data_IF_159604801591
#
_entry.id   IF_159604801591
#
_cell.length_a   1.000
_cell.length_b   1.000
_cell.length_c   1.000
_cell.angle_alpha   90.00
_cell.angle_beta   90.00
_cell.angle_gamma   90.00
#
_symmetry.space_group_name_H-M   'P 1'
#
loop_
_entity.id
_entity.type
_entity.pdbx_description
1 polymer ?
#
# COMPACT_ATOMS: atom_id res chain seq x y z
N UNK A 1 12.96 -23.51 5.73
CA UNK A 1 11.23 -22.83 5.70
C UNK A 1 10.29 -23.13 4.76
N UNK A 2 9.08 -22.67 5.26
CA UNK A 2 7.77 -23.18 4.26
C UNK A 2 7.74 -21.87 3.57
N UNK A 3 7.70 -22.52 1.72
CA UNK A 3 7.18 -21.71 0.98
C UNK A 3 6.33 -20.92 0.84
N UNK A 4 6.28 -19.74 1.16
CA UNK A 4 5.11 -18.33 1.46
C UNK A 4 5.40 -17.57 0.73
N UNK A 5 4.14 -17.30 0.18
CA UNK A 5 3.51 -15.82 -0.46
C UNK A 5 3.53 -14.91 0.96
N UNK A 6 3.66 -13.63 0.97
CA UNK A 6 3.38 -12.07 2.13
C UNK A 6 2.83 -10.89 1.28
N UNK A 7 1.56 -10.85 1.33
CA UNK A 7 1.29 -9.68 0.33
C UNK A 7 0.65 -8.85 1.65
N UNK A 8 0.94 -7.60 0.68
CA UNK A 8 0.95 -6.34 1.36
C UNK A 8 0.25 -5.30 0.60
N UNK A 9 -0.21 -4.25 1.22
CA UNK A 9 -1.42 -3.19 0.56
C UNK A 9 -1.02 -2.35 -0.18
N UNK A 10 0.99 -2.25 -0.39
CA UNK A 10 1.87 -1.12 -0.98
C UNK A 10 2.70 -1.63 -1.71
N UNK A 11 3.83 -0.68 -2.30
CA UNK A 11 5.12 -1.34 -2.63
C UNK A 11 5.91 -1.40 -1.69
N UNK A 12 5.72 -0.11 -0.84
CA UNK A 12 6.52 0.06 0.44
C UNK A 12 6.57 -0.77 1.74
N UNK A 13 5.35 -1.14 1.66
CA UNK A 13 5.21 -1.84 2.98
C UNK A 13 5.73 -3.46 1.96
N UNK A 14 5.69 -3.96 1.03
CA UNK A 14 7.06 -5.09 0.61
C UNK A 14 8.38 -5.20 0.93
N UNK A 15 8.58 -4.16 1.04
CA UNK A 15 9.92 -3.56 1.72
C UNK A 15 10.49 -3.95 3.29
N UNK A 16 9.47 -3.28 4.13
CA UNK A 16 9.31 -3.34 5.20
C UNK A 16 9.23 -5.04 5.69
N UNK A 17 8.40 -5.67 5.05
CA UNK A 17 8.57 -7.13 5.45
C UNK A 17 9.78 -7.57 5.06
N UNK A 18 10.26 -7.20 4.45
CA UNK A 18 11.84 -8.13 3.65
C UNK A 18 12.85 -7.38 5.24
N UNK A 19 12.64 -6.20 5.16
CA UNK A 19 13.47 -5.93 6.41
C UNK A 19 13.17 -6.62 7.73
N UNK A 20 11.91 -6.66 7.76
CA UNK A 20 11.49 -7.62 9.47
C UNK A 20 12.17 -8.94 9.23
N UNK A 21 12.05 -9.33 8.22
CA UNK A 21 12.10 -10.91 8.02
C UNK A 21 13.69 -11.25 8.50
N UNK A 22 14.82 -9.82 7.61
CA UNK A 22 16.28 -9.36 7.75
C UNK A 22 16.34 -9.42 8.87
N UNK A 23 15.61 -8.47 9.67
CA UNK A 23 15.87 -8.26 11.71
C UNK A 23 15.66 -9.62 12.42
N UNK A 24 14.96 -10.54 12.13
CA UNK A 24 14.21 -11.90 12.50
C UNK A 24 15.48 -12.72 12.49
N UNK A 25 15.96 -13.10 11.32
CA UNK A 25 16.85 -13.59 11.27
C UNK A 25 18.45 -13.34 11.66
N UNK A 26 19.12 -12.19 11.82
CA UNK A 26 19.99 -11.35 12.50
C UNK A 26 20.68 -10.60 11.85
N UNK A 27 20.45 -11.04 10.39
CA UNK A 27 20.99 -10.83 8.81
C UNK A 27 20.45 -9.48 7.87
N UNK A 28 20.66 -7.95 8.83
CA UNK A 28 20.00 -6.81 8.25
C UNK A 28 20.86 -6.88 7.16
N UNK A 29 19.62 -6.37 6.17
CA UNK A 29 20.32 -6.03 4.69
C UNK A 29 20.46 -6.92 3.86
N UNK A 30 20.30 -8.22 4.09
CA UNK A 30 20.51 -9.72 3.28
C UNK A 30 18.89 -9.46 2.02
N UNK A 31 18.42 -8.68 2.48
CA UNK A 31 16.89 -8.94 1.58
C UNK A 31 17.32 -7.82 0.57
N UNK A 32 17.73 -6.86 0.64
CA UNK A 32 18.70 -5.78 -0.24
C UNK A 32 19.08 -6.53 -1.56
N UNK A 33 20.00 -7.55 -1.47
CA UNK A 33 20.87 -8.44 -2.40
C UNK A 33 19.70 -8.89 -3.56
N UNK A 34 19.85 -8.80 -4.63
CA UNK A 34 19.15 -8.75 -6.00
C UNK A 34 18.85 -10.16 -5.60
N UNK A 35 20.26 -11.36 -5.84
CA UNK A 35 19.81 -12.31 -5.77
C UNK A 35 20.20 -13.27 -3.81
N UNK A 36 18.77 -12.19 -3.03
CA UNK A 36 18.56 -13.03 -1.45
C UNK A 36 18.63 -14.38 -1.83
N UNK A 37 18.87 -15.39 -1.17
CA UNK A 37 18.35 -16.75 -0.96
C UNK A 37 17.29 -17.22 -0.14
N UNK A 38 16.73 -15.90 0.54
CA UNK A 38 15.95 -16.15 1.68
C UNK A 38 14.56 -15.44 1.21
N UNK A 39 14.50 -14.13 0.72
CA UNK A 39 13.30 -13.33 0.42
C UNK A 39 13.40 -12.76 -0.87
N UNK A 40 12.50 -12.04 -1.39
CA UNK A 40 12.29 -11.61 -2.64
C UNK A 40 11.45 -10.55 -3.17
N UNK A 41 11.71 -9.69 -3.67
CA UNK A 41 10.21 -8.88 -3.48
C UNK A 41 9.56 -8.85 -5.31
N UNK A 42 8.24 -8.77 -5.44
CA UNK A 42 7.62 -8.85 -6.35
C UNK A 42 6.41 -7.96 -6.64
N UNK A 43 6.32 -7.25 -7.34
CA UNK A 43 5.25 -5.79 -7.49
C UNK A 43 4.89 -5.55 -8.87
N UNK A 44 4.15 -4.56 -9.35
CA UNK A 44 3.80 -3.73 -10.60
C UNK A 44 4.93 -3.59 -10.73
N UNK A 45 5.84 -2.73 -10.49
CA UNK A 45 7.14 -1.75 -10.84
C UNK A 45 8.18 -2.87 -10.80
N UNK A 46 8.42 -4.32 -10.96
CA UNK A 46 9.30 -5.54 -10.87
C UNK A 46 9.47 -5.10 -12.35
N UNK A 47 10.85 -5.50 -12.59
CA UNK A 47 11.21 -5.66 -14.20
C UNK A 47 10.53 -7.04 -14.57
N UNK A 48 10.32 -7.07 -16.05
CA UNK A 48 9.36 -8.20 -16.32
C UNK A 48 10.82 -9.32 -16.56
N UNK A 49 11.67 -9.49 -16.85
CA UNK A 49 12.65 -10.42 -16.91
C UNK A 49 12.77 -10.79 -15.09
N UNK A 50 12.64 -9.79 -14.43
CA UNK A 50 12.77 -10.28 -12.85
C UNK A 50 11.58 -10.39 -11.90
N UNK A 51 10.69 -10.89 -12.50
CA UNK A 51 9.41 -11.20 -12.56
C UNK A 51 9.57 -12.74 -12.87
N UNK A 52 10.10 -13.04 -14.03
CA UNK A 52 10.12 -14.13 -14.61
C UNK A 52 11.45 -15.14 -13.84
N UNK A 53 12.36 -14.35 -13.64
CA UNK A 53 13.20 -15.12 -12.74
C UNK A 53 12.83 -15.34 -11.27
N UNK A 54 12.34 -14.41 -10.85
CA UNK A 54 11.73 -14.73 -9.18
C UNK A 54 10.78 -15.75 -9.23
N UNK A 55 9.98 -15.95 -10.75
CA UNK A 55 8.86 -17.00 -10.35
C UNK A 55 9.59 -18.41 -10.81
N UNK A 56 10.45 -18.27 -11.38
CA UNK A 56 11.21 -19.45 -12.07
C UNK A 56 12.29 -19.79 -10.96
N UNK A 57 13.18 -18.75 -10.12
CA UNK A 57 13.62 -19.12 -8.95
C UNK A 57 12.71 -20.11 -7.53
N UNK A 58 11.75 -19.16 -7.54
CA UNK A 58 11.01 -19.55 -6.77
C UNK A 58 9.97 -21.29 -7.08
N UNK A 59 9.57 -21.25 -7.83
CA UNK A 59 9.34 -22.81 -8.51
C UNK A 59 10.28 -23.64 -8.35
N UNK A 60 11.32 -23.60 -8.44
CA UNK A 60 12.99 -24.29 -8.66
C UNK A 60 13.52 -25.16 -7.32
N UNK A 61 13.36 -24.08 -6.26
CA UNK A 61 13.33 -24.48 -4.45
C UNK A 61 14.50 -23.09 -4.33
N UNK A 62 14.79 -22.17 -5.15
CA UNK A 62 15.99 -21.45 -4.96
C UNK A 62 16.14 -20.54 -3.62
N UNK A 63 14.86 -20.20 -3.40
CA UNK A 63 14.50 -19.30 -2.07
C UNK A 63 13.01 -19.50 -1.35
N UNK A 64 12.88 -19.44 -0.39
CA UNK A 64 11.37 -19.79 0.27
C UNK A 64 9.91 -18.73 0.28
N UNK A 65 10.68 -17.55 0.43
CA UNK A 65 9.53 -16.07 0.57
C UNK A 65 9.58 -15.03 -0.68
N UNK A 66 8.39 -15.12 -1.09
CA UNK A 66 7.73 -13.69 -2.08
C UNK A 66 7.32 -12.41 -0.80
N UNK A 67 7.66 -11.67 -0.95
CA UNK A 67 7.04 -10.32 -0.52
C UNK A 67 6.43 -9.80 -1.43
N UNK A 68 5.46 -9.79 -1.52
CA UNK A 68 4.50 -8.92 -2.91
C UNK A 68 3.32 -8.12 -2.87
N UNK A 69 3.37 -7.86 -3.69
CA UNK A 69 2.09 -6.41 -3.65
C UNK A 69 0.57 -7.77 -4.82
N UNK A 70 -0.90 -7.45 -4.67
CA UNK A 70 -1.46 -7.92 -5.41
C UNK A 70 -1.24 -8.14 -6.80
N UNK A 71 -0.44 -7.54 -7.54
CA UNK A 71 0.52 -7.81 -8.69
C UNK A 71 0.80 -8.90 -8.99
N UNK A 72 1.15 -9.59 -8.21
CA UNK A 72 1.78 -11.18 -7.98
C UNK A 72 0.04 -12.22 -8.46
N UNK A 73 0.10 -11.43 -9.61
CA UNK A 73 -2.15 -11.68 -10.23
C UNK A 73 -2.36 -13.49 -10.24
N UNK A 74 -3.69 -13.41 -10.56
CA UNK A 74 -4.28 -14.51 -10.60
C UNK A 74 -4.03 -14.82 -11.90
N UNK A 75 -3.76 -16.29 -11.35
CA UNK A 75 -3.61 -17.72 -12.88
C UNK A 75 -2.00 -17.92 -12.90
N UNK A 76 -1.04 -17.97 -12.07
CA UNK A 76 0.42 -18.71 -11.89
C UNK A 76 -0.39 -19.73 -11.30
N UNK A 77 0.26 -20.93 -11.48
CA UNK A 77 0.23 -22.36 -10.69
C UNK A 77 0.86 -22.40 -9.24
N UNK A 78 0.75 -22.22 -7.93
CA UNK A 78 1.32 -21.91 -7.09
C UNK A 78 1.48 -23.35 -5.90
N UNK A 79 1.64 -24.52 -6.87
CA UNK A 79 1.28 -25.42 -5.83
C UNK A 79 2.97 -25.76 -5.03
N UNK A 80 3.74 -25.24 -5.29
CA UNK A 80 5.02 -24.90 -4.07
C UNK A 80 4.45 -24.09 -2.44
N UNK A 81 3.59 -23.34 -2.96
CA UNK A 81 3.10 -22.22 -1.86
C UNK A 81 2.32 -23.19 -0.74
N UNK A 82 3.01 -23.16 0.21
CA UNK A 82 1.97 -23.95 1.45
C UNK A 82 1.80 -23.05 2.36
N UNK A 83 2.13 -21.70 2.46
CA UNK A 83 1.59 -20.64 3.67
C UNK A 83 1.52 -18.90 2.73
N UNK A 84 0.35 -18.35 3.20
CA UNK A 84 0.38 -17.08 2.97
C UNK A 84 -0.24 -16.24 4.03
N UNK A 85 0.63 -15.20 4.01
CA UNK A 85 0.47 -14.29 4.70
C UNK A 85 -0.12 -12.79 4.34
N UNK A 86 -1.20 -12.44 4.58
CA UNK A 86 -1.57 -11.00 4.79
C UNK A 86 -1.19 -10.03 5.64
N UNK A 87 -0.74 -8.86 4.93
CA UNK A 87 -0.48 -7.80 6.11
C UNK A 87 -1.32 -6.49 5.86
N UNK A 88 -2.13 -6.14 6.87
CA UNK A 88 -3.13 -5.06 6.93
C UNK A 88 -4.02 -5.22 6.56
N UNK A 89 -4.71 -4.17 5.61
CA UNK A 89 -6.48 -4.28 5.85
C UNK A 89 -6.26 -4.88 4.05
N UNK A 90 -7.11 -5.54 3.60
CA UNK A 90 -7.61 -5.83 2.11
C UNK A 90 -8.71 -6.40 1.79
N UNK A 91 -9.15 -6.22 0.89
CA UNK A 91 -10.42 -6.42 0.12
C UNK A 91 -10.62 -8.43 0.31
N UNK A 92 -12.22 -8.82 1.03
CA UNK A 92 -12.20 -9.34 0.98
C UNK A 92 -12.09 -10.50 0.36
N UNK A 93 -12.59 -9.95 -0.83
CA UNK A 93 -12.37 -11.33 -2.47
C UNK A 93 -11.65 -11.16 -2.74
N UNK A 94 -10.24 -10.24 -2.47
CA UNK A 94 -8.91 -10.29 -3.06
C UNK A 94 -8.14 -11.39 -1.94
N UNK A 95 -8.34 -11.06 -0.67
CA UNK A 95 -7.74 -11.77 0.24
C UNK A 95 -7.96 -13.99 0.12
N UNK A 96 -9.45 -14.27 -0.22
CA UNK A 96 -9.61 -15.52 -0.20
C UNK A 96 -9.19 -15.79 -1.71
N UNK A 97 -9.18 -14.96 -2.61
CA UNK A 97 -8.24 -15.64 -3.76
C UNK A 97 -6.80 -15.76 -3.36
N UNK A 98 -6.09 -15.34 -2.55
CA UNK A 98 -4.94 -15.58 -1.86
C UNK A 98 -4.69 -16.35 -1.06
N UNK A 99 -6.14 -16.59 -0.62
CA UNK A 99 -5.95 -17.94 0.43
C UNK A 99 -5.63 -19.06 -0.29
N UNK A 100 -6.47 -19.07 -1.46
CA UNK A 100 -6.50 -20.10 -1.92
C UNK A 100 -5.14 -20.68 -3.09
N UNK A 101 -4.13 -20.11 -2.95
CA UNK A 101 -2.59 -20.21 -3.33
C UNK A 101 -2.06 -21.10 -2.51
N UNK A 102 -2.24 -21.22 -1.38
CA UNK A 102 -1.62 -22.18 -0.66
C UNK A 102 -2.79 -23.68 -0.23
N UNK A 103 -1.60 -24.86 -0.63
CA UNK A 103 -2.31 -26.07 -0.57
C UNK A 103 -2.53 -26.61 -2.17
N UNK A 104 -2.38 -25.80 -2.90
CA UNK A 104 -2.55 -26.59 -4.66
C UNK A 104 -1.93 -27.72 -4.34
N UNK A 105 -0.96 -28.07 -4.45
CA UNK A 105 -0.52 -29.75 -4.41
C UNK A 105 -1.31 -30.74 -3.47
N UNK A 106 -2.54 -30.33 -2.63
CA UNK A 106 -3.20 -31.27 -2.39
C UNK A 106 -3.13 -31.32 -0.34
N UNK A 107 -1.79 -30.98 -0.13
CA UNK A 107 -1.31 -30.53 1.26
C UNK A 107 -1.85 -29.38 1.62
N UNK A 108 -1.81 -29.68 3.52
CA UNK A 108 -3.14 -28.82 4.01
C UNK A 108 -2.07 -26.98 4.03
N UNK A 109 -3.22 -26.31 3.49
CA UNK A 109 -2.13 -25.10 3.45
C UNK A 109 -2.73 -24.10 4.39
N UNK A 110 -1.74 -23.18 4.86
CA UNK A 110 -2.27 -22.25 6.15
C UNK A 110 -2.02 -20.42 5.47
N UNK A 111 -3.26 -20.08 5.89
CA UNK A 111 -3.76 -18.37 5.83
C UNK A 111 -3.49 -18.22 7.32
N UNK A 112 -2.32 -17.00 7.10
CA UNK A 112 -2.36 -15.76 8.27
C UNK A 112 -2.49 -14.64 7.76
N UNK A 113 -3.76 -14.25 8.60
CA UNK A 113 -4.02 -12.78 7.94
C UNK A 113 -3.59 -11.46 9.34
N UNK A 114 -2.55 -10.97 9.28
CA UNK A 114 -1.99 -10.09 10.24
C UNK A 114 -2.74 -8.17 10.15
N UNK A 115 -3.97 -8.28 10.65
CA UNK A 115 -5.12 -7.37 10.85
C UNK A 115 -4.06 -6.63 11.85
N UNK A 116 -4.54 -4.89 11.36
CA UNK A 116 -4.54 -4.20 13.14
C UNK A 116 -5.63 -4.29 13.54
N UNK A 117 -5.52 -4.38 15.23
CA UNK A 117 -6.13 -4.52 16.12
C UNK A 117 -7.15 -2.93 16.80
N UNK A 118 -6.44 -1.58 15.84
CA UNK A 118 -7.46 -1.17 16.31
C UNK A 118 -6.89 -0.09 14.69
N UNK A 119 -8.25 0.12 13.61
CA UNK A 119 -8.45 0.86 12.60
C UNK A 119 -8.85 1.95 12.80
N UNK A 120 -7.92 3.15 12.17
CA UNK A 120 -8.20 4.29 12.54
C UNK A 120 -9.19 4.53 11.49
N UNK A 121 -10.10 5.49 11.82
CA UNK A 121 -11.03 5.93 10.83
C UNK A 121 -12.04 4.51 10.35
N UNK A 122 -11.96 3.76 10.90
CA UNK A 122 -12.55 2.56 10.66
C UNK A 122 -13.50 1.67 11.79
N UNK A 123 -14.39 0.83 11.58
CA UNK A 123 -15.43 0.15 12.31
C UNK A 123 -14.48 -1.04 13.36
N UNK A 124 -14.40 -0.93 14.33
CA UNK A 124 -13.24 -1.28 15.43
C UNK A 124 -14.25 -2.65 16.55
N UNK A 125 -15.63 -2.32 16.39
CA UNK A 125 -16.35 -3.18 17.24
C UNK A 125 -17.60 -3.61 16.44
N UNK A 126 -18.25 -5.00 16.86
CA UNK A 126 -19.36 -5.71 15.96
C UNK A 126 -20.68 -4.57 16.45
N UNK A 127 -20.60 -4.10 17.17
CA UNK A 127 -21.57 -2.96 18.05
C UNK A 127 -21.66 -1.15 16.60
N UNK A 128 -20.38 -1.25 16.34
CA UNK A 128 -20.52 0.39 15.43
C UNK A 128 -20.50 -0.53 13.67
N UNK A 129 -21.37 -1.67 13.29
CA UNK A 129 -21.96 -2.47 12.65
C UNK A 129 -23.68 -2.27 12.60
N UNK A 130 -24.65 -1.66 12.03
CA UNK A 130 -25.91 -1.98 12.45
C UNK A 130 -26.32 -3.25 11.38
N UNK A 131 -26.91 -3.97 11.75
CA UNK A 131 -27.37 -4.87 11.27
C UNK A 131 -28.64 -4.64 9.99
N UNK A 132 -28.38 -5.55 9.05
CA UNK A 132 -29.00 -5.37 8.07
C UNK A 132 -29.03 -4.24 6.73
N UNK A 133 -28.20 -3.26 7.51
CA UNK A 133 -27.49 -2.26 6.37
C UNK A 133 -26.36 -2.73 5.31
N UNK A 134 -26.40 -2.54 4.02
CA UNK A 134 -25.08 -2.61 3.41
C UNK A 134 -23.67 -2.01 3.94
N UNK A 135 -22.71 -3.02 3.09
CA UNK A 135 -21.89 -2.81 3.69
C UNK A 135 -21.12 -2.25 2.88
N UNK A 136 -20.27 -1.12 2.85
CA UNK A 136 -19.31 -0.39 1.63
C UNK A 136 -17.84 -1.43 1.64
N UNK A 137 -16.91 -1.22 0.65
CA UNK A 137 -15.56 -1.83 0.53
C UNK A 137 -15.05 -1.76 1.90
N UNK A 138 -15.23 -0.74 2.24
CA UNK A 138 -14.55 -0.28 3.88
C UNK A 138 -14.78 -0.98 4.93
N UNK A 139 -16.16 -1.42 4.89
CA UNK A 139 -16.96 -2.10 6.07
C UNK A 139 -16.46 -3.27 6.05
N UNK A 140 -17.28 -3.94 4.91
CA UNK A 140 -16.62 -5.76 4.20
C UNK A 140 -14.81 -5.50 5.02
N UNK A 141 -13.87 -4.91 4.72
CA UNK A 141 -12.92 -4.75 5.49
C UNK A 141 -12.72 -5.16 6.89
N UNK A 142 -13.35 -3.93 7.35
CA UNK A 142 -13.31 -4.19 8.52
C UNK A 142 -13.98 -5.13 9.26
N UNK A 143 -15.00 -5.54 8.67
CA UNK A 143 -16.06 -6.63 9.58
C UNK A 143 -15.28 -7.87 9.34
N UNK A 144 -14.66 -8.39 8.52
CA UNK A 144 -13.38 -9.36 8.30
C UNK A 144 -12.31 -9.39 9.13
N UNK A 145 -12.15 -8.06 9.34
CA UNK A 145 -10.91 -8.15 10.83
C UNK A 145 -11.63 -8.11 12.09
N UNK A 146 -12.81 -8.39 12.43
CA UNK A 146 -13.59 -8.99 13.19
C UNK A 146 -14.71 -9.82 13.47
N UNK A 147 -15.14 -10.19 12.21
CA UNK A 147 -15.84 -11.58 12.65
C UNK A 147 -15.43 -12.67 13.20
N UNK A 148 -16.46 -12.65 14.38
CA UNK A 148 -16.47 -13.79 15.00
C UNK A 148 -17.19 -15.53 14.33
N UNK A 149 -17.71 -15.28 13.11
CA UNK A 149 -18.82 -16.68 12.89
C UNK A 149 -17.38 -17.21 11.75
N UNK A 150 -17.72 -18.56 11.35
CA UNK A 150 -16.88 -19.15 10.76
C UNK A 150 -16.29 -18.65 9.52
N UNK A 151 -15.11 -18.32 9.22
CA UNK A 151 -14.34 -17.84 8.34
C UNK A 151 -14.77 -18.32 6.64
N UNK A 152 -14.65 -19.95 6.60
CA UNK A 152 -15.06 -20.36 5.69
C UNK A 152 -16.36 -19.11 4.86
N UNK A 153 -17.37 -19.86 5.96
CA UNK A 153 -18.74 -19.48 5.48
C UNK A 153 -18.93 -18.12 5.13
N UNK A 154 -18.14 -17.09 5.61
CA UNK A 154 -18.30 -15.68 5.69
C UNK A 154 -17.90 -15.17 4.50
N UNK A 155 -16.51 -15.90 3.86
CA UNK A 155 -16.01 -15.83 2.49
C UNK A 155 -16.77 -16.13 1.95
N UNK A 156 -17.67 -17.39 1.71
CA UNK A 156 -18.68 -17.96 0.95
C UNK A 156 -19.51 -16.78 0.52
N UNK A 157 -20.34 -16.51 1.98
CA UNK A 157 -21.61 -15.67 1.65
C UNK A 157 -20.99 -14.25 1.26
N UNK A 158 -19.87 -13.77 1.57
CA UNK A 158 -19.20 -12.98 0.99
C UNK A 158 -19.17 -12.83 -0.70
N UNK A 159 -18.80 -13.50 -0.93
CA UNK A 159 -18.48 -13.90 -2.49
C UNK A 159 -19.79 -13.87 -3.12
N UNK A 160 -20.74 -14.55 -2.78
CA UNK A 160 -22.39 -14.52 -3.56
C UNK A 160 -23.35 -13.34 -2.96
N UNK A 161 -23.13 -12.60 -1.92
CA UNK A 161 -24.12 -11.18 -1.33
C UNK A 161 -23.13 -10.47 -0.68
N UNK A 162 -22.01 -10.31 -1.20
CA UNK A 162 -21.25 -9.01 -0.66
C UNK A 162 -21.24 -8.44 0.26
N UNK A 163 -21.19 -8.86 1.10
CA UNK A 163 -21.00 -8.54 2.47
C UNK A 163 -20.37 -9.68 3.65
N UNK A 164 -19.71 -9.26 4.94
CA UNK A 164 -19.23 -10.01 5.90
C UNK A 164 -20.24 -10.34 6.65
N UNK A 165 -20.48 -11.58 7.45
CA UNK A 165 -21.55 -11.84 8.36
C UNK A 165 -20.93 -11.62 9.88
N UNK A 166 -21.56 -10.64 10.91
CA UNK A 166 -21.04 -10.38 12.24
C UNK A 166 -21.73 -11.20 13.05
N UNK A 167 -22.78 -12.15 12.74
CA UNK A 167 -23.84 -12.71 13.79
C UNK A 167 -24.22 -13.66 13.20
N UNK A 168 -23.76 -14.83 14.32
CA UNK A 168 -24.57 -16.35 13.81
C UNK A 168 -26.27 -16.63 13.90
N UNK A 169 -26.93 -15.55 13.84
CA UNK A 169 -28.07 -15.59 13.68
C UNK A 169 -28.79 -14.95 12.71
N UNK A 170 -27.26 -14.43 11.46
CA UNK A 170 -27.87 -14.42 10.16
C UNK A 170 -28.23 -15.35 9.52
N UNK A 171 -29.68 -14.85 8.65
CA UNK A 171 -30.48 -15.93 7.87
C UNK A 171 -29.84 -16.77 6.75
N UNK A 172 -29.13 -16.16 6.19
CA UNK A 172 -27.90 -16.52 5.11
C UNK A 172 -26.39 -17.14 5.47
N UNK A 173 -26.24 -16.94 7.12
CA UNK A 173 -25.17 -17.61 7.73
C UNK A 173 -26.23 -19.14 7.94
N UNK A 174 -27.03 -19.19 8.50
CA UNK A 174 -28.04 -20.11 9.03
C UNK A 174 -28.16 -21.30 7.82
N UNK A 175 -28.56 -20.85 6.72
CA UNK A 175 -28.96 -21.69 5.45
C UNK A 175 -27.26 -22.27 4.82
N UNK A 176 -26.32 -21.45 4.70
CA UNK A 176 -24.94 -21.47 4.52
C UNK A 176 -24.25 -22.63 5.17
N UNK A 177 -24.47 -22.31 6.51
CA UNK A 177 -23.87 -23.71 7.53
C UNK A 177 -24.78 -25.06 7.36
N UNK A 178 -26.32 -24.93 7.25
CA UNK A 178 -27.12 -25.91 7.01
C UNK A 178 -26.53 -26.61 6.07
N UNK A 179 -26.60 -25.92 4.67
CA UNK A 179 -25.76 -26.62 3.73
C UNK A 179 -24.29 -26.98 3.47
N UNK A 180 -23.87 -26.74 4.43
CA UNK A 180 -22.06 -27.10 4.25
C UNK A 180 -22.42 -28.51 4.68
N UNK A 181 -23.59 -29.11 5.98
CA UNK A 181 -23.51 -30.01 6.83
C UNK A 181 -24.18 -30.79 6.06
N UNK A 182 -25.41 -30.62 5.17
CA UNK A 182 -25.97 -31.71 3.90
C UNK A 182 -25.02 -32.36 3.12
N UNK A 183 -24.07 -31.29 2.57
CA UNK A 183 -22.94 -31.84 1.96
C UNK A 183 -21.65 -32.35 2.59
N UNK A 184 -21.74 -32.96 4.17
CA UNK A 184 -21.10 -33.88 4.20
C UNK A 184 -19.13 -32.70 4.30
N UNK A 185 -19.47 -31.40 4.42
CA UNK A 185 -17.79 -30.62 4.31
C UNK A 185 -17.22 -31.23 5.21
N UNK A 186 -15.96 -30.93 5.61
CA UNK A 186 -15.06 -31.50 6.36
C UNK A 186 -15.41 -29.98 7.67
N UNK A 187 -15.02 -30.88 8.59
CA UNK A 187 -15.29 -29.14 10.09
C UNK A 187 -14.33 -28.51 9.79
N UNK A 188 -14.43 -27.11 9.53
CA UNK A 188 -13.40 -25.77 9.33
C UNK A 188 -12.26 -25.86 10.29
N UNK A 189 -11.11 -25.59 10.10
CA UNK A 189 -10.10 -25.59 10.74
C UNK A 189 -9.71 -23.93 11.09
N UNK A 190 -10.59 -22.94 10.61
CA UNK A 190 -10.10 -21.68 10.64
C UNK A 190 -10.49 -20.74 12.46
N UNK A 191 -9.64 -19.67 12.60
CA UNK A 191 -9.18 -19.66 13.81
C UNK A 191 -10.51 -19.43 14.78
N UNK A 192 -11.75 -19.15 14.46
CA UNK A 192 -12.90 -18.49 14.73
C UNK A 192 -13.40 -20.15 15.14
N UNK A 193 -13.64 -20.97 13.86
CA UNK A 193 -14.26 -22.49 14.95
C UNK A 193 -13.09 -23.73 15.65
N UNK A 194 -12.03 -23.20 15.97
CA UNK A 194 -10.91 -24.01 16.50
C UNK A 194 -9.85 -23.19 17.35
N UNK A 195 -10.43 -22.43 17.92
CA UNK A 195 -9.61 -21.40 18.83
C UNK A 195 -8.58 -21.71 19.75
N UNK A 196 -9.07 -23.15 19.92
CA UNK A 196 -8.10 -23.94 20.97
C UNK A 196 -6.63 -24.54 20.41
N UNK A 197 -6.78 -24.70 19.49
CA UNK A 197 -5.97 -24.97 18.11
C UNK A 197 -4.49 -23.76 18.17
N UNK A 198 -5.13 -22.34 18.40
CA UNK A 198 -4.88 -21.34 17.46
C UNK A 198 -3.36 -21.15 18.48
N UNK A 199 -3.59 -21.29 19.74
CA UNK A 199 -1.94 -21.20 20.78
C UNK A 199 -0.92 -22.56 20.23
N UNK A 200 -1.51 -23.87 20.22
CA UNK A 200 -0.34 -24.57 19.76
C UNK A 200 0.15 -24.62 18.35
N UNK A 201 -0.49 -23.67 17.55
CA UNK A 201 -0.27 -23.85 15.82
C UNK A 201 0.91 -22.36 16.10
N UNK A 202 0.82 -21.45 16.49
CA UNK A 202 1.52 -20.52 16.94
C UNK A 202 2.52 -20.24 17.74
N UNK A 203 2.73 -21.30 18.36
CA UNK A 203 3.97 -21.63 19.14
C UNK A 203 5.03 -22.59 18.73
N UNK A 204 4.26 -23.63 17.47
CA UNK A 204 5.38 -24.32 16.78
C UNK A 204 5.73 -23.88 15.39
N UNK A 205 4.83 -22.92 15.04
CA UNK A 205 4.94 -22.00 13.23
C UNK A 205 6.58 -21.90 13.47
N UNK A 206 7.52 -21.24 14.26
CA UNK A 206 8.99 -20.98 14.56
C UNK A 206 9.50 -22.68 13.60
N UNK A 207 8.92 -23.57 14.45
CA UNK A 207 9.81 -24.89 14.04
C UNK A 207 9.62 -25.51 12.43
N UNK A 208 8.43 -24.35 11.70
CA UNK A 208 7.75 -24.86 10.64
C UNK A 208 9.28 -25.00 9.27
N UNK A 209 9.26 -26.36 9.02
CA UNK A 209 10.19 -26.49 7.68
C UNK A 209 9.15 -27.26 6.51
N UNK A 210 10.07 -27.53 5.67
CA UNK A 210 9.10 -28.86 4.26
C UNK A 210 8.58 -29.87 4.87
N UNK A 211 9.34 -30.48 6.17
CA UNK A 211 9.44 -31.85 6.47
C UNK A 211 8.29 -32.02 7.79
N UNK A 212 8.21 -30.62 8.23
CA UNK A 212 7.57 -30.24 10.11
C UNK A 212 5.92 -29.99 9.74
N UNK A 213 5.85 -29.00 8.60
CA UNK A 213 4.79 -28.17 8.75
C UNK A 213 3.63 -28.84 8.49
N UNK A 214 3.58 -30.11 7.59
CA UNK A 214 2.27 -30.55 7.74
C UNK A 214 1.99 -31.01 9.08
N UNK A 215 2.84 -31.66 9.94
CA UNK A 215 2.07 -32.36 11.47
C UNK A 215 2.56 -31.02 12.02
N UNK A 216 2.35 -29.90 12.10
CA UNK A 216 2.24 -28.40 12.81
C UNK A 216 0.62 -27.93 12.15
N UNK A 217 0.63 -27.79 11.17
CA UNK A 217 -1.10 -27.72 10.58
C UNK A 217 -1.77 -28.69 10.95
N UNK A 218 -1.55 -30.00 10.59
CA UNK A 218 -2.68 -30.99 11.74
C UNK A 218 -2.72 -30.93 13.07
N UNK A 219 -1.69 -30.34 13.84
CA UNK A 219 -2.09 -30.77 15.16
C UNK A 219 -0.89 -31.95 15.92
N UNK A 220 -0.42 -32.38 15.09
CA UNK A 220 0.18 -33.62 15.55
C UNK A 220 1.84 -33.52 15.74
N UNK A 221 2.23 -32.00 15.67
CA UNK A 221 3.41 -31.84 15.61
C UNK A 221 3.75 -31.92 17.15
N UNK A 222 4.84 -32.85 18.00
CA UNK A 222 5.44 -32.63 19.22
C UNK A 222 7.04 -32.06 19.09
N UNK A 223 7.40 -31.57 19.80
CA UNK A 223 8.96 -30.85 20.32
C UNK A 223 9.23 -30.82 21.89
N UNK A 224 10.26 -31.14 22.60
CA UNK A 224 10.80 -30.72 23.54
C UNK A 224 11.84 -29.33 23.81
N UNK A 225 11.73 -28.74 22.28
CA UNK A 225 12.43 -27.04 22.34
C UNK A 225 11.51 -26.35 23.12
N UNK A 226 12.14 -25.74 23.34
CA UNK A 226 11.60 -24.48 23.70
C UNK A 226 11.58 -23.31 22.79
N UNK A 227 10.45 -22.69 22.76
CA UNK A 227 10.42 -21.39 21.72
C UNK A 227 12.01 -20.12 22.25
N UNK A 228 12.59 -20.25 21.14
CA UNK A 228 13.57 -19.13 21.17
C UNK A 228 12.78 -17.59 21.10
N UNK A 229 13.01 -17.16 22.64
CA UNK A 229 12.00 -15.89 23.13
C UNK A 229 12.77 -14.04 22.67
N UNK A 230 13.91 -15.23 21.40
CA UNK A 230 14.78 -13.71 20.40
C UNK A 230 13.16 -13.23 19.64
N UNK A 231 13.05 -12.19 20.31
CA UNK A 231 12.31 -10.96 19.43
C UNK A 231 13.57 -10.31 18.80
N UNK A 232 13.64 -10.06 17.80
CA UNK A 232 14.42 -8.93 17.37
C UNK A 232 13.94 -7.59 18.27
N UNK A 233 15.08 -6.79 18.70
CA UNK A 233 14.96 -5.55 19.19
C UNK A 233 14.17 -4.70 18.24
N UNK A 234 12.43 -4.09 18.54
CA UNK A 234 12.49 -3.22 17.62
C UNK A 234 13.22 -2.06 18.00
N UNK A 235 13.65 -1.41 17.14
CA UNK A 235 14.82 -0.58 16.91
C UNK A 235 13.69 0.65 16.86
N UNK A 236 13.30 1.36 17.53
CA UNK A 236 12.37 2.57 17.63
C UNK A 236 12.70 3.68 16.21
N UNK A 237 12.20 4.05 15.22
CA UNK A 237 12.38 4.89 14.39
C UNK A 237 12.19 6.05 15.11
N UNK A 238 12.84 7.02 14.90
CA UNK A 238 12.43 8.12 15.73
C UNK A 238 11.30 8.98 15.47
N UNK A 239 10.40 9.20 16.68
CA UNK A 239 9.11 10.02 16.20
C UNK A 239 9.00 11.33 15.25
N UNK A 240 8.04 10.98 14.48
CA UNK A 240 7.87 12.21 13.99
C UNK A 240 7.71 13.09 14.43
N UNK A 241 8.21 14.52 13.87
CA UNK A 241 8.28 15.49 15.16
C UNK A 241 7.42 16.51 14.07
N UNK A 242 6.33 17.30 15.36
CA UNK A 242 5.59 18.47 14.75
C UNK A 242 6.91 19.27 14.04
N UNK A 243 6.27 20.03 12.81
CA UNK A 243 6.45 21.26 12.22
C UNK A 243 6.24 22.30 13.41
N UNK A 244 7.42 23.29 13.60
CA UNK A 244 7.30 24.35 14.32
C UNK A 244 6.56 25.16 13.41
N UNK A 245 5.15 26.14 14.52
CA UNK A 245 4.61 27.34 13.80
C UNK A 245 5.36 28.05 13.09
N UNK A 246 6.33 28.76 13.30
CA UNK A 246 7.15 29.23 12.91
C UNK A 246 7.87 29.35 11.53
N UNK A 247 8.61 27.96 11.11
CA UNK A 247 8.62 27.34 10.16
C UNK A 247 7.45 26.52 9.21
N UNK A 248 6.48 26.60 9.27
CA UNK A 248 4.68 25.79 8.88
C UNK A 248 5.17 26.33 7.43
N UNK A 249 4.83 27.80 7.09
CA UNK A 249 5.37 28.24 5.36
C UNK A 249 6.48 27.78 4.76
N UNK A 250 7.63 28.18 5.57
CA UNK A 250 8.91 27.85 4.97
C UNK A 250 8.82 26.24 4.45
N UNK A 251 8.57 24.96 5.51
CA UNK A 251 8.58 23.79 5.29
C UNK A 251 7.46 23.56 4.37
N UNK A 252 5.91 23.92 4.17
CA UNK A 252 5.15 23.74 3.31
C UNK A 252 5.84 24.42 1.83
N UNK A 253 6.49 25.58 2.01
CA UNK A 253 7.11 25.69 0.04
C UNK A 253 8.15 24.92 -0.11
N UNK A 254 8.93 24.31 1.03
CA UNK A 254 10.22 23.13 0.36
C UNK A 254 9.34 21.96 0.04
N UNK A 255 8.25 21.42 0.83
CA UNK A 255 7.26 20.55 0.55
C UNK A 255 6.95 20.36 -1.35
N UNK A 256 6.20 22.29 -1.72
CA UNK A 256 5.89 22.13 -2.74
C UNK A 256 7.15 21.80 -4.07
N UNK A 257 8.25 22.66 -3.46
CA UNK A 257 9.19 22.83 -4.55
C UNK A 257 10.03 21.26 -4.78
N UNK A 258 10.25 20.74 -3.21
CA UNK A 258 10.35 19.39 -3.68
C UNK A 258 10.14 18.61 -4.46
N UNK A 259 8.08 18.73 -4.86
CA UNK A 259 7.37 17.73 -5.04
C UNK A 259 7.50 18.19 -6.69
N UNK A 260 7.46 19.60 -6.94
CA UNK A 260 7.57 20.05 -8.91
C UNK A 260 8.70 19.66 -8.83
N UNK A 261 9.81 19.78 -8.17
CA UNK A 261 11.49 19.58 -8.59
C UNK A 261 11.75 18.66 -9.64
N UNK A 262 11.67 17.38 -8.06
CA UNK A 262 11.22 16.04 -8.41
C UNK A 262 10.81 15.44 -9.56
N UNK A 263 9.20 16.24 -10.27
CA UNK A 263 9.52 15.97 -11.12
C UNK A 263 9.67 16.00 -12.60
N UNK A 264 10.78 17.41 -12.48
CA UNK A 264 11.69 17.71 -13.42
C UNK A 264 13.11 17.10 -13.52
N UNK A 265 13.51 16.91 -12.23
CA UNK A 265 14.53 15.53 -12.04
C UNK A 265 13.70 14.02 -12.86
N UNK A 266 13.17 14.07 -12.51
CA UNK A 266 12.41 12.42 -13.48
C UNK A 266 12.23 12.50 -14.54
N UNK A 267 11.77 13.53 -15.14
CA UNK A 267 11.68 13.74 -16.71
C UNK A 267 12.99 13.80 -17.47
N UNK A 268 13.78 14.16 -16.72
CA UNK A 268 15.61 14.30 -17.13
C UNK A 268 15.77 13.23 -17.01
N UNK A 269 15.32 12.14 -16.01
CA UNK A 269 16.17 10.68 -16.08
C UNK A 269 15.83 9.92 -16.69
N UNK A 270 14.32 9.71 -17.07
CA UNK A 270 13.62 8.29 -17.66
C UNK A 270 12.98 8.91 -19.34
N UNK A 271 12.83 10.09 -19.54
CA UNK A 271 12.49 10.94 -20.93
C UNK A 271 10.96 11.12 -20.99
N UNK A 272 10.16 11.66 -21.49
CA UNK A 272 8.91 12.17 -21.81
C UNK A 272 8.07 11.16 -22.00
N UNK A 273 8.30 9.70 -22.22
CA UNK A 273 7.62 8.32 -22.68
C UNK A 273 7.64 7.41 -21.40
N UNK A 274 8.09 7.65 -20.16
CA UNK A 274 8.15 6.83 -19.26
C UNK A 274 6.92 6.22 -18.36
N UNK A 275 6.55 4.86 -18.47
CA UNK A 275 5.36 4.32 -18.21
C UNK A 275 5.18 4.29 -16.81
N UNK A 276 5.80 5.49 -16.16
CA UNK A 276 5.88 5.69 -14.34
C UNK A 276 6.19 6.72 -14.07
N UNK A 277 5.07 7.93 -13.71
CA UNK A 277 5.50 9.40 -14.21
C UNK A 277 6.17 9.60 -12.26
N UNK A 278 7.01 10.41 -12.35
CA UNK A 278 7.30 11.15 -11.21
C UNK A 278 6.34 11.02 -9.96
N UNK A 279 5.30 11.72 -9.79
CA UNK A 279 4.65 11.23 -8.70
C UNK A 279 4.16 9.54 -8.44
N UNK A 280 4.36 8.70 -9.00
CA UNK A 280 4.38 7.31 -8.57
C UNK A 280 5.57 6.65 -8.22
N UNK A 281 6.68 7.90 -7.74
CA UNK A 281 8.13 7.21 -7.25
C UNK A 281 8.40 7.73 -6.47
N UNK A 282 7.52 9.55 -5.90
CA UNK A 282 7.85 9.93 -5.37
C UNK A 282 6.95 10.79 -4.52
N UNK A 283 5.70 10.99 -3.98
CA UNK A 283 4.52 11.65 -3.85
C UNK A 283 4.66 12.62 -2.60
N UNK A 284 3.28 13.12 -2.48
CA UNK A 284 3.07 13.77 -1.39
C UNK A 284 3.22 12.96 0.11
N UNK A 285 2.99 11.70 -0.02
CA UNK A 285 3.10 11.00 1.15
C UNK A 285 4.67 11.07 1.52
N UNK A 286 5.56 10.58 0.81
CA UNK A 286 7.28 10.53 0.97
C UNK A 286 7.77 11.83 1.41
N UNK A 287 7.06 12.97 0.78
CA UNK A 287 7.37 14.19 0.99
C UNK A 287 6.60 14.47 2.55
N UNK A 288 5.53 14.05 2.89
CA UNK A 288 5.56 14.39 4.19
C UNK A 288 6.39 13.43 5.84
N UNK A 289 6.53 12.23 4.94
CA UNK A 289 7.71 11.34 6.07
C UNK A 289 9.35 11.81 5.99
N UNK A 290 9.70 12.94 4.68
CA UNK A 290 10.68 13.37 5.08
C UNK A 290 10.72 14.71 5.84
N UNK A 291 9.68 15.29 5.87
CA UNK A 291 9.19 16.63 6.67
C UNK A 291 9.33 15.89 8.06
N UNK A 292 8.64 15.10 8.15
CA UNK A 292 8.46 14.21 9.59
C UNK A 292 9.76 14.19 10.02
N UNK A 293 10.61 13.73 9.94
CA UNK A 293 12.68 13.11 9.94
C UNK A 293 13.22 13.99 9.65
N UNK A 294 12.97 15.46 8.93
CA UNK A 294 14.34 16.13 8.58
C UNK A 294 15.10 16.24 9.95
N UNK A 295 15.50 16.41 10.88
CA UNK A 295 16.49 16.09 12.16
C UNK A 295 16.92 15.26 11.79
N UNK A 296 16.42 14.39 11.42
CA UNK A 296 16.89 12.45 11.73
C UNK A 296 17.79 12.17 10.56
N UNK A 297 17.37 12.75 9.79
CA UNK A 297 17.85 12.14 7.89
C UNK A 297 20.09 13.05 8.15
N UNK A 298 20.85 12.28 8.33
CA UNK A 298 21.82 12.20 8.18
C UNK A 298 22.82 12.22 6.90
N UNK A 299 21.69 11.29 6.52
CA UNK A 299 22.52 10.22 5.51
C UNK A 299 21.23 9.89 4.21
N UNK A 300 22.23 9.10 3.29
CA UNK A 300 20.73 9.14 2.43
C UNK A 300 20.31 7.48 2.43
N UNK A 301 21.40 7.01 3.11
CA UNK A 301 20.76 5.90 4.56
C UNK A 301 19.44 5.61 5.48
N UNK A 302 19.91 7.17 5.71
CA UNK A 302 18.43 7.02 6.36
C UNK A 302 17.18 7.95 6.06
N UNK A 303 17.13 7.98 4.88
CA UNK A 303 16.39 8.60 3.94
C UNK A 303 15.99 7.77 3.27
N UNK A 304 16.87 6.66 2.67
CA UNK A 304 15.99 5.29 2.68
C UNK A 304 15.54 4.39 3.16
N UNK A 305 15.83 4.67 4.43
CA UNK A 305 15.06 4.13 5.61
C UNK A 305 13.59 4.61 6.04
N UNK A 306 13.56 5.74 6.07
CA UNK A 306 12.66 6.92 6.00
C UNK A 306 11.47 6.67 5.10
N UNK A 307 11.87 6.54 3.72
CA UNK A 307 10.88 6.84 2.48
C UNK A 307 10.66 5.40 2.10
N UNK A 308 11.54 4.45 2.18
CA UNK A 308 11.65 3.50 1.82
C UNK A 308 11.19 3.04 0.29
N UNK A 309 10.71 2.08 -0.31
CA UNK A 309 10.35 2.18 -1.56
C UNK A 309 11.75 1.82 -2.67
N UNK A 310 11.12 1.81 -4.23
CA UNK A 310 12.04 1.78 -5.59
C UNK A 310 12.34 3.33 -5.21
N UNK A 311 13.72 3.46 -5.85
CA UNK A 311 14.29 4.48 -6.22
C UNK A 311 15.00 4.45 -7.40
N UNK A 312 14.60 5.79 -8.07
CA UNK A 312 15.44 5.76 -9.46
C UNK A 312 17.26 6.07 -9.14
N UNK A 313 17.54 6.22 -10.28
CA UNK A 313 19.44 5.75 -9.86
C UNK A 313 19.28 7.64 -9.72
N UNK A 314 20.28 8.00 -9.02
CA UNK A 314 20.37 9.42 -8.30
C UNK A 314 19.52 10.00 -7.59
N UNK A 315 18.39 9.19 -7.13
CA UNK A 315 17.18 10.26 -6.24
C UNK A 315 17.26 10.16 -5.16
N UNK A 316 18.44 9.15 -4.13
CA UNK A 316 18.42 9.66 -2.81
C UNK A 316 19.80 10.56 -2.20
N UNK A 317 20.22 10.58 -3.57
CA UNK A 317 21.62 11.60 -3.56
C UNK A 317 21.04 13.24 -3.51
N UNK A 318 20.63 13.25 -4.60
CA UNK A 318 19.57 14.75 -5.27
C UNK A 318 18.38 14.72 -4.12
N UNK A 319 17.27 13.95 -3.23
CA UNK A 319 16.78 14.59 -2.19
C UNK A 319 17.84 14.53 -1.12
N UNK A 320 18.70 14.02 -0.93
CA UNK A 320 19.49 14.00 0.33
C UNK A 320 20.52 15.98 0.20
N UNK A 321 20.49 16.54 -1.28
CA UNK A 321 21.24 17.47 -1.46
C UNK A 321 20.20 18.84 -1.15
N UNK A 322 18.92 18.62 -1.49
CA UNK A 322 18.06 18.96 -1.40
C UNK A 322 17.59 19.33 0.39
N UNK A 323 17.43 18.53 0.76
CA UNK A 323 17.27 18.48 2.24
C UNK A 323 18.38 18.99 2.88
N UNK A 324 20.06 18.98 2.64
CA UNK A 324 20.85 19.48 3.05
C UNK A 324 20.99 21.05 3.06
N UNK A 325 20.68 21.38 1.70
CA UNK A 325 20.51 22.87 1.16
C UNK A 325 19.46 23.48 2.73
N UNK A 326 18.16 22.89 2.26
CA UNK A 326 17.24 23.39 3.51
C UNK A 326 17.51 23.62 4.52
N UNK A 327 18.07 22.38 5.47
CA UNK A 327 19.07 22.88 7.02
C UNK A 327 20.09 23.76 6.36
N UNK A 328 20.72 23.91 5.64
CA UNK A 328 21.52 25.48 5.62
C UNK A 328 20.90 26.72 5.64
N UNK A 329 19.91 26.77 4.96
CA UNK A 329 19.01 27.41 4.73
C UNK A 329 18.33 28.34 6.11
N UNK A 330 17.71 27.08 6.96
CA UNK A 330 17.03 27.34 8.14
C UNK A 330 18.07 27.95 9.30
N UNK A 331 19.58 26.98 9.63
CA UNK A 331 20.27 27.63 10.10
C UNK A 331 20.77 29.37 10.05
N UNK A 332 20.92 29.40 8.56
CA UNK A 332 21.04 30.70 8.41
C UNK A 332 19.99 32.16 8.14
N UNK A 333 18.50 31.80 8.41
CA UNK A 333 17.78 32.22 8.82
C UNK A 333 17.47 32.59 10.23
N UNK A 334 18.46 31.46 10.90
CA UNK A 334 17.79 31.99 11.91
C UNK A 334 19.33 32.99 13.21
N UNK A 335 20.23 32.99 12.23
CA UNK A 335 20.99 33.45 12.66
C UNK A 335 20.70 35.08 12.28
N UNK A 336 19.94 35.70 11.33
CA UNK A 336 19.81 37.05 10.77
C UNK A 336 18.35 37.09 11.82
N UNK A 337 17.71 36.52 12.28
CA UNK A 337 16.79 36.70 13.53
C UNK A 337 16.96 36.91 14.65
N UNK A 338 18.05 36.63 15.66
CA UNK A 338 19.18 37.29 16.56
C UNK A 338 19.42 38.30 16.61
N UNK A 339 20.13 38.70 15.04
CA UNK A 339 20.62 39.59 15.43
C UNK A 339 19.56 41.13 15.28
N UNK A 340 18.47 40.76 14.30
CA UNK A 340 17.32 41.70 14.86
C UNK A 340 16.92 42.04 16.42
N UNK A 341 16.60 41.08 17.00
CA UNK A 341 16.19 41.39 18.28
C UNK A 341 17.03 41.55 19.34
N UNK A 342 18.54 41.73 19.09
CA UNK A 342 19.52 42.70 19.37
C UNK A 342 19.89 43.99 19.45
N UNK A 343 19.13 44.68 18.00
CA UNK A 343 19.00 45.88 18.34
C UNK A 343 17.63 46.38 18.19
N UNK A 344 17.13 45.87 19.32
CA UNK A 344 15.91 46.44 19.68
C UNK A 344 15.53 46.37 21.53
N UNK A 345 16.67 47.36 21.84
CA UNK A 345 16.68 47.71 22.98
C UNK A 345 16.28 48.87 23.36
N UNK A 346 15.66 49.67 24.49
CA UNK A 346 15.15 50.85 24.34
C UNK A 346 16.26 51.59 25.06
N UNK A 347 16.37 52.69 25.04
CA UNK A 347 17.13 53.57 25.56
C UNK A 347 15.94 54.68 25.53
N UNK A 348 15.93 54.76 27.30
CA UNK A 348 14.80 56.55 27.59
C UNK A 348 15.75 57.62 27.40
N UNK A 349 13.98 58.17 27.37
CA UNK A 349 14.02 59.94 27.09
C UNK A 349 15.14 61.44 27.00
N UNK A 350 14.81 61.60 26.07
CA UNK A 350 14.25 63.50 26.48
C UNK A 350 14.21 64.38 25.26
N UNK A 351 12.72 64.63 25.29
CA UNK A 351 12.26 66.23 25.51
C UNK A 351 12.84 67.34 23.92
N UNK A 352 11.31 67.71 23.49
CA UNK A 352 10.90 69.32 23.36
C UNK A 352 11.15 69.71 21.66
N UNK A 353 10.13 69.83 21.29
CA UNK A 353 9.51 71.24 20.33
C UNK A 353 10.07 71.51 18.89
N UNK A 354 8.95 71.33 18.20
CA UNK A 354 8.63 72.34 16.69
C UNK A 354 9.98 73.26 16.56
N UNK A 355 9.87 73.27 14.76
CA UNK A 355 9.62 74.44 13.90
C UNK A 355 10.12 74.24 12.59
N UNK A 356 8.75 74.73 11.84
CA UNK A 356 8.90 74.60 10.24
C UNK A 356 10.24 75.43 9.45
N UNK A 357 10.54 74.60 8.14
CA UNK A 357 11.10 75.22 7.00
C UNK A 357 11.14 74.46 5.57
N UNK A 358 10.19 74.92 4.39
CA UNK A 358 9.96 75.48 3.51
C UNK A 358 11.26 74.61 2.81
N UNK A 359 10.39 74.35 1.21
CA UNK A 359 10.82 74.27 0.45
C UNK A 359 12.27 73.82 -0.55
N UNK A 360 12.57 72.93 -1.97
CA UNK A 360 11.75 73.33 -2.83
C UNK A 360 12.51 72.19 -4.24
N UNK A 361 11.48 71.65 -5.20
CA UNK A 361 12.06 71.54 -6.72
C UNK A 361 13.43 69.93 -6.65
N UNK A 362 12.96 69.40 -7.95
CA UNK A 362 11.82 69.90 -8.99
C UNK A 362 12.29 68.76 -10.38
N UNK A 363 10.64 68.43 -10.93
CA UNK A 363 10.18 67.54 -12.05
C UNK A 363 11.73 66.55 -12.76
N UNK A 364 11.45 66.03 -13.71
CA UNK A 364 11.10 65.88 -15.51
C UNK A 364 11.28 64.69 -15.65
N UNK A 365 10.42 63.90 -16.04
CA UNK A 365 9.33 63.28 -17.01
C UNK A 365 10.62 63.06 -18.73
N UNK A 366 9.77 62.07 -18.93
CA UNK A 366 10.10 60.87 -20.05
C UNK A 366 10.00 61.27 -21.31
N UNK A 367 10.36 60.27 -22.66
CA UNK A 367 9.56 60.96 -23.72
C UNK A 367 8.95 58.84 -24.25
N UNK A 368 8.23 58.40 -24.09
CA UNK A 368 7.45 58.05 -25.49
C UNK A 368 7.76 57.92 -26.93
N UNK A 369 7.41 56.45 -26.88
CA UNK A 369 6.18 55.70 -27.96
C UNK A 369 6.48 55.90 -29.27
N UNK A 370 6.79 55.07 -29.87
CA UNK A 370 5.60 54.08 -30.93
C UNK A 370 6.11 53.48 -32.26
N UNK A 371 5.72 52.27 -33.05
CA UNK A 371 4.52 51.24 -32.82
C UNK A 371 5.07 50.38 -33.68
N UNK A 372 4.43 48.72 -34.11
CA UNK A 372 3.39 48.78 -34.56
C UNK A 372 3.10 46.90 -34.80
N UNK A 373 2.18 46.16 -34.21
CA UNK A 373 0.73 45.17 -35.09
C UNK A 373 1.25 43.96 -35.37
N UNK A 374 0.97 43.17 -34.56
CA UNK A 374 -0.38 42.41 -35.51
C UNK A 374 -1.61 41.01 -34.35
N UNK A 375 -2.19 41.27 -34.83
CA UNK A 375 -3.70 41.28 -34.11
C UNK A 375 -3.64 39.35 -34.45
N UNK A 376 -4.63 38.76 -33.93
CA UNK A 376 -5.08 37.31 -34.19
C UNK A 376 -4.63 36.39 -33.83
N UNK A 377 -5.24 35.84 -32.30
CA UNK A 377 -5.70 34.70 -31.92
C UNK A 377 -6.27 34.79 -30.62
N UNK A 378 -7.59 35.02 -30.51
CA UNK A 378 -8.26 35.35 -29.11
C UNK A 378 -9.14 33.56 -29.45
N UNK A 379 -8.49 32.35 -29.02
CA UNK A 379 -9.36 31.18 -29.11
C UNK A 379 -9.17 30.74 -27.41
N UNK A 380 -10.07 30.27 -26.40
CA UNK A 380 -10.71 29.51 -25.53
C UNK A 380 -9.46 29.15 -24.28
N UNK A 381 -9.07 30.29 -23.45
CA UNK A 381 -8.49 29.93 -22.44
C UNK A 381 -9.05 29.43 -21.24
N UNK A 382 -9.46 28.30 -21.27
CA UNK A 382 -10.57 27.36 -20.51
C UNK A 382 -9.27 27.65 -18.61
N UNK A 383 -9.50 27.85 -17.84
CA UNK A 383 -9.31 28.23 -16.45
C UNK A 383 -8.34 26.80 -16.21
N UNK A 384 -7.36 26.50 -15.28
CA UNK A 384 -6.72 25.37 -14.38
C UNK A 384 -8.22 24.55 -13.96
N UNK A 385 -9.19 25.46 -13.42
CA UNK A 385 -10.11 24.09 -12.90
C UNK A 385 -10.64 23.67 -13.74
N UNK A 386 -11.25 24.66 -14.85
CA UNK A 386 -12.02 23.62 -15.90
C UNK A 386 -11.21 23.04 -16.72
N UNK A 387 -9.95 22.39 -16.88
CA UNK A 387 -8.87 21.36 -17.38
C UNK A 387 -9.06 21.00 -16.46
N UNK A 388 -8.96 20.75 -15.45
CA UNK A 388 -9.24 19.83 -14.44
C UNK A 388 -10.58 18.97 -13.77
N UNK A 389 -11.85 19.84 -13.90
CA UNK A 389 -12.73 19.42 -14.47
C UNK A 389 -13.13 18.50 -15.01
N UNK A 390 -12.87 18.97 -16.78
CA UNK A 390 -12.61 17.91 -17.88
C UNK A 390 -12.09 17.02 -17.60
N UNK A 391 -10.55 16.98 -17.04
CA UNK A 391 -9.74 15.02 -16.86
C UNK A 391 -10.21 14.42 -15.70
N UNK A 392 -10.92 14.94 -15.14
CA UNK A 392 -11.56 14.41 -14.21
C UNK A 392 -12.84 13.72 -15.14
N UNK A 393 -13.81 14.36 -15.89
CA UNK A 393 -15.01 13.78 -16.67
C UNK A 393 -14.66 12.99 -17.32
N UNK A 394 -13.42 12.80 -18.22
CA UNK A 394 -12.88 12.43 -18.98
C UNK A 394 -12.06 11.13 -18.16
N UNK A 395 -11.54 10.92 -17.15
CA UNK A 395 -11.32 9.82 -16.50
C UNK A 395 -12.47 9.17 -16.03
N UNK A 396 -13.69 9.69 -15.54
CA UNK A 396 -14.97 9.21 -15.02
C UNK A 396 -15.73 8.25 -16.04
N UNK A 397 -15.35 8.91 -17.27
CA UNK A 397 -15.93 8.19 -18.37
C UNK A 397 -14.63 6.84 -18.73
N UNK A 398 -13.64 7.26 -18.98
CA UNK A 398 -12.79 5.79 -19.15
C UNK A 398 -13.14 4.85 -18.03
N UNK A 399 -13.00 5.05 -16.59
CA UNK A 399 -13.47 4.32 -15.70
C UNK A 399 -15.02 3.47 -16.28
N UNK A 400 -16.27 4.13 -16.38
CA UNK A 400 -17.15 3.70 -16.84
C UNK A 400 -17.17 2.64 -18.50
N UNK A 401 -16.40 3.06 -19.00
CA UNK A 401 -16.45 2.73 -20.36
C UNK A 401 -15.72 1.10 -20.13
N UNK A 402 -14.58 1.33 -19.53
CA UNK A 402 -13.55 0.11 -18.91
C UNK A 402 -14.87 -0.96 -18.20
N UNK A 403 -15.25 -0.39 -17.39
CA UNK A 403 -16.36 -1.29 -16.31
C UNK A 403 -17.53 -1.26 -17.10
N UNK A 404 -17.99 -0.89 -17.87
CA UNK A 404 -19.23 -1.73 -18.56
C UNK A 404 -18.67 -2.35 -19.88
N UNK A 405 -17.44 -2.41 -20.44
CA UNK A 405 -16.57 -3.23 -21.27
C UNK A 405 -16.25 -4.60 -20.62
N UNK A 406 -15.84 -4.33 -18.80
CA UNK A 406 -15.49 -5.78 -18.25
C UNK A 406 -17.31 -6.49 -17.77
N UNK A 407 -18.11 -5.82 -17.85
CA UNK A 407 -19.69 -6.58 -17.72
C UNK A 407 -19.91 -7.31 -18.68
N UNK A 408 -19.72 -6.54 -19.76
CA UNK A 408 -20.24 -7.42 -21.25
C UNK A 408 -19.55 -8.26 -21.52
N UNK A 409 -18.12 -8.26 -21.09
CA UNK A 409 -17.07 -9.61 -21.30
C UNK A 409 -17.75 -11.01 -20.04
N UNK A 410 -18.03 -10.33 -18.87
CA UNK A 410 -18.71 -11.26 -18.21
C UNK A 410 -19.84 -11.82 -18.49
N UNK A 411 -20.83 -11.05 -19.39
CA UNK A 411 -22.59 -11.76 -19.94
C UNK A 411 -22.07 -12.18 -20.88
N UNK A 412 -21.29 -12.14 -21.91
CA UNK A 412 -20.63 -12.98 -22.68
C UNK A 412 -19.71 -14.02 -22.76
N UNK A 413 -19.32 -14.46 -21.11
CA UNK A 413 -18.83 -15.67 -20.91
C UNK A 413 -19.64 -15.97 -20.21
N UNK A 414 -20.96 -15.39 -19.43
CA UNK A 414 -22.05 -16.10 -18.85
C UNK A 414 -22.66 -16.85 -20.26
N UNK A 415 -23.20 -16.10 -20.84
CA UNK A 415 -24.04 -17.18 -21.56
C UNK A 415 -22.97 -18.06 -22.91
N UNK A 416 -21.92 -17.59 -22.86
CA UNK A 416 -20.94 -18.93 -23.27
C UNK A 416 -20.91 -19.95 -22.70
N UNK A 417 -21.04 -20.02 -21.40
CA UNK A 417 -21.07 -21.40 -20.30
C UNK A 417 -22.63 -22.36 -20.26
N UNK A 418 -23.29 -21.05 -20.60
CA UNK A 418 -24.77 -21.88 -20.69
C UNK A 418 -24.94 -22.41 -21.90
N UNK A 419 -24.34 -21.65 -23.02
CA UNK A 419 -24.46 -22.86 -24.32
C UNK A 419 -23.52 -24.40 -24.15
N UNK A 420 -22.63 -23.97 -23.36
CA UNK A 420 -22.22 -25.62 -23.46
C UNK A 420 -22.05 -26.12 -22.08
N UNK A 421 -23.06 -25.75 -21.11
CA UNK A 421 -23.87 -26.45 -20.23
C UNK A 421 -25.41 -26.96 -21.35
N UNK A 422 -25.81 -26.61 -21.78
CA UNK A 422 -26.75 -27.02 -22.70
C UNK A 422 -26.66 -27.99 -23.47
N UNK A 423 -25.49 -27.99 -24.03
CA UNK A 423 -24.95 -28.91 -25.08
C UNK A 423 -24.17 -29.96 -24.72
N UNK A 424 -23.64 -29.69 -23.36
CA UNK A 424 -23.35 -31.32 -22.92
C UNK A 424 -24.93 -32.03 -22.34
N UNK A 425 -26.03 -31.30 -21.93
CA UNK A 425 -27.30 -31.87 -21.64
C UNK A 425 -27.99 -32.56 -22.43
N UNK A 426 -28.07 -31.77 -24.09
CA UNK A 426 -28.39 -32.43 -25.00
C UNK A 426 -27.72 -33.91 -25.80
N UNK A 427 -26.14 -33.89 -25.39
CA UNK A 427 -25.28 -35.13 -25.72
C UNK A 427 -25.64 -36.22 -24.69
N UNK A 428 -26.38 -35.88 -23.68
CA UNK A 428 -25.86 -36.95 -22.44
C UNK A 428 -27.82 -37.15 -22.49
N UNK A 429 -28.76 -36.24 -23.56
CA UNK A 429 -30.17 -36.94 -23.27
C UNK A 429 -30.11 -37.67 -24.74
N UNK A 430 -29.63 -37.85 -25.96
CA UNK A 430 -28.96 -37.90 -27.05
C UNK A 430 -28.24 -39.39 -26.61
N UNK A 431 -27.47 -39.86 -25.49
CA UNK A 431 -27.32 -40.99 -25.28
C UNK A 431 -27.99 -41.46 -24.51
N UNK A 432 -28.70 -41.10 -24.07
CA UNK A 432 -29.89 -41.89 -23.26
C UNK A 432 -30.54 -42.85 -23.75
N UNK A 433 -31.31 -42.18 -24.92
CA UNK A 433 -32.65 -42.61 -26.16
C UNK A 433 -31.57 -43.77 -26.89
N UNK A 434 -30.57 -43.46 -27.27
CA UNK A 434 -29.84 -44.83 -28.21
C UNK A 434 -29.49 -45.88 -27.90
N UNK A 435 -29.87 -46.14 -25.95
CA UNK A 435 -29.49 -47.56 -26.02
C UNK A 435 -31.15 -48.03 -25.62
#
# INVERSE_FOLDING_TARGET
>A
MVPTLIYSGSRNRTLSVLHAIDLAREVPGQSLKPKSSCAKRYHSCTADGDKQDCISDFAAGNFPLISCTMALGLGQNWKRVRMIMNTGRGDPTAIFQMVGRCGQDGRPGLAILLVEKKRRGGKNQISDFVQGCEQSNDDRMDALAITPVCLRIAFSIDNLHGYIHLSFDDPLYIQEASREKELNFPACCCSNCKESAVDCLLSNLQFASNSTFDDIVSDNFVTDLNPSDKRPTKRQNPRRQPVPDHLREMVADFKSNLLSDFNAFHANQVGEGATVQGPDVFGEEDADVIIGHLKHIHSTKDLRKFIGGECIAGQLAWLFDRIVLFKKNLESGSQFNMQKQKRAAPDDANDIAITTTRSKRQKTTLPARLPSTLTKAKENNKTKKQLSAEKQALSAQQKKENHDRLNAIKEKRRIQVAEIIKEVHDNIAKSRTSN
#
